data_IF_339278847059
#
_entry.id   IF_339278847059
#
_cell.length_a   1.000
_cell.length_b   1.000
_cell.length_c   1.000
_cell.angle_alpha   90.00
_cell.angle_beta   90.00
_cell.angle_gamma   90.00
#
_symmetry.space_group_name_H-M   'P 1'
#
loop_
_entity.id
_entity.type
_entity.pdbx_description
1 polymer ?
#
# COMPACT_ATOMS: atom_id res chain seq x y z
N UNK A 1 -14.62 10.15 5.06
CA UNK A 1 -15.10 10.57 3.32
C UNK A 1 -14.02 11.51 2.89
N UNK A 2 -12.73 10.99 1.83
CA UNK A 2 -11.95 12.03 1.30
C UNK A 2 -12.67 13.30 0.59
N UNK A 3 -11.99 14.48 0.90
CA UNK A 3 -12.71 15.96 0.49
C UNK A 3 -12.57 15.59 -1.13
N UNK A 4 -11.21 14.82 -1.51
CA UNK A 4 -10.70 14.64 -3.30
C UNK A 4 -11.40 13.41 -3.84
N UNK A 5 -11.26 13.42 -4.81
CA UNK A 5 -11.61 12.18 -5.91
C UNK A 5 -10.45 12.48 -6.06
N UNK A 6 -9.87 10.92 -7.49
CA UNK A 6 -8.13 10.60 -7.83
C UNK A 6 -8.81 10.44 -9.72
N UNK A 7 -8.26 10.68 -10.35
CA UNK A 7 -7.95 10.26 -11.85
C UNK A 7 -8.11 8.52 -11.65
N UNK A 8 -8.93 8.45 -12.13
CA UNK A 8 -8.82 6.43 -12.07
C UNK A 8 -8.05 5.94 -12.53
N UNK A 9 -7.49 4.58 -12.13
CA UNK A 9 -6.49 3.90 -11.94
C UNK A 9 -7.06 2.58 -11.84
N UNK A 10 -6.73 1.98 -13.11
CA UNK A 10 -7.04 0.26 -12.98
C UNK A 10 -6.47 -0.68 -11.87
N UNK A 11 -7.17 -1.52 -11.38
CA UNK A 11 -6.31 -2.74 -10.86
C UNK A 11 -5.46 -3.32 -11.52
N UNK A 12 -5.45 -3.19 -12.89
CA UNK A 12 -3.96 -3.80 -13.83
C UNK A 12 -3.13 -2.95 -13.81
N UNK A 13 -3.33 -1.46 -13.21
CA UNK A 13 -2.41 -0.32 -13.77
C UNK A 13 -1.62 -0.20 -12.05
N UNK A 14 -2.35 -0.89 -10.98
CA UNK A 14 -2.01 -0.87 -10.01
C UNK A 14 -0.94 -1.88 -9.83
N UNK A 15 -1.57 -3.01 -10.15
CA UNK A 15 -0.20 -4.38 -10.31
C UNK A 15 1.13 -3.99 -11.08
N UNK A 16 0.72 -3.26 -12.25
CA UNK A 16 2.09 -2.58 -13.25
C UNK A 16 2.71 -1.89 -11.75
N UNK A 17 2.45 -1.08 -11.23
CA UNK A 17 2.84 0.00 -10.86
C UNK A 17 3.71 -0.88 -9.54
N UNK A 18 2.91 -1.70 -8.51
CA UNK A 18 3.53 -2.55 -7.63
C UNK A 18 4.60 -3.64 -8.23
N UNK A 19 4.67 -4.10 -9.46
CA UNK A 19 5.46 -4.79 -10.49
C UNK A 19 7.15 -3.76 -10.20
N UNK A 20 6.77 -2.54 -11.10
CA UNK A 20 7.69 -1.83 -11.30
C UNK A 20 8.33 -1.15 -9.46
N UNK A 21 7.79 -1.45 -8.67
CA UNK A 21 8.18 -0.92 -7.65
C UNK A 21 9.10 -1.89 -7.10
N UNK A 22 8.49 -2.63 -6.64
CA UNK A 22 9.08 -4.67 -6.49
C UNK A 22 10.80 -4.20 -7.33
N UNK A 23 10.50 -4.05 -8.64
CA UNK A 23 11.53 -4.47 -9.51
C UNK A 23 13.02 -3.00 -9.13
N UNK A 24 12.27 -2.06 -9.23
CA UNK A 24 13.41 -0.77 -8.75
C UNK A 24 13.96 -1.28 -7.43
N UNK A 25 13.23 -1.44 -6.59
CA UNK A 25 13.96 -1.83 -5.33
C UNK A 25 14.29 -3.00 -4.93
N UNK A 26 14.24 -4.30 -5.99
CA UNK A 26 14.78 -5.19 -5.74
C UNK A 26 14.03 -6.58 -5.29
N UNK A 27 12.62 -6.06 -4.82
CA UNK A 27 12.08 -7.12 -4.15
C UNK A 27 11.13 -8.37 -5.01
N UNK A 28 11.86 -8.27 -6.72
CA UNK A 28 11.21 -9.18 -7.23
C UNK A 28 11.02 -10.70 -7.06
N UNK A 29 11.95 -11.52 -6.68
CA UNK A 29 11.92 -12.68 -6.05
C UNK A 29 11.49 -13.21 -4.67
N UNK A 30 11.17 -12.14 -4.14
CA UNK A 30 10.98 -11.94 -2.53
C UNK A 30 9.22 -12.17 -2.69
N UNK A 31 8.31 -12.93 -1.60
CA UNK A 31 6.79 -12.87 -1.14
C UNK A 31 6.88 -11.95 -0.11
N UNK A 32 7.94 -11.42 0.62
CA UNK A 32 7.74 -10.46 1.87
C UNK A 32 8.46 -9.14 1.13
N UNK A 33 7.96 -8.02 1.57
CA UNK A 33 8.63 -6.92 1.31
C UNK A 33 9.00 -6.05 2.51
N UNK A 34 10.47 -6.26 3.36
CA UNK A 34 10.94 -5.78 4.55
C UNK A 34 10.08 -3.74 4.66
N UNK A 35 8.49 -3.55 4.65
CA UNK A 35 8.21 -1.95 4.80
C UNK A 35 9.41 -0.85 5.48
N UNK A 36 10.12 -1.51 6.35
CA UNK A 36 10.71 -0.54 7.25
C UNK A 36 11.73 0.01 6.28
N UNK A 37 12.69 -1.28 5.39
CA UNK A 37 13.59 -0.92 4.48
C UNK A 37 13.33 -0.44 2.98
N UNK A 38 11.64 -0.56 2.70
CA UNK A 38 11.57 0.09 1.82
C UNK A 38 11.10 1.35 1.74
N UNK A 39 10.54 1.76 3.24
CA UNK A 39 10.69 3.37 3.31
C UNK A 39 12.13 4.09 3.29
N UNK A 40 13.53 3.50 3.93
CA UNK A 40 14.48 4.09 3.41
C UNK A 40 14.75 3.99 2.47
N UNK A 41 14.97 2.91 1.52
CA UNK A 41 15.44 3.05 0.47
C UNK A 41 14.47 4.15 -1.05
N UNK A 42 13.13 4.11 -0.54
CA UNK A 42 12.23 5.25 -0.90
C UNK A 42 13.29 6.51 -0.38
N UNK A 43 13.54 7.27 0.70
CA UNK A 43 14.00 8.34 0.95
C UNK A 43 15.34 7.99 0.20
N UNK A 44 15.75 7.70 -0.17
CA UNK A 44 17.05 7.47 -0.74
C UNK A 44 17.17 7.50 -1.96
N UNK A 45 15.62 7.20 -2.94
CA UNK A 45 15.61 7.69 -4.28
C UNK A 45 14.98 8.20 -4.39
N UNK A 46 13.79 9.24 -3.51
CA UNK A 46 13.21 10.06 -3.52
C UNK A 46 13.79 11.17 -2.56
N UNK A 47 14.64 11.98 -2.59
CA UNK A 47 15.21 13.21 -1.53
C UNK A 47 14.22 13.57 -1.14
N UNK A 48 13.32 14.60 -1.69
CA UNK A 48 12.15 15.22 -1.15
C UNK A 48 11.36 14.30 0.14
N UNK A 49 11.84 12.89 -0.45
CA UNK A 49 10.48 12.44 1.01
C UNK A 49 11.35 11.93 2.63
N UNK A 50 10.77 12.20 3.14
CA UNK A 50 11.47 11.80 4.59
C UNK A 50 10.18 11.24 5.34
N UNK A 51 10.36 10.32 5.78
CA UNK A 51 9.68 9.85 7.47
C UNK A 51 10.01 9.89 8.52
N UNK A 52 8.57 9.72 9.59
CA UNK A 52 8.97 10.25 11.26
C UNK A 52 7.92 9.31 11.65
N UNK A 53 8.98 8.96 12.44
CA UNK A 53 8.26 7.67 13.46
C UNK A 53 7.88 8.65 15.15
N UNK A 54 6.51 8.84 14.98
CA UNK A 54 6.16 9.57 16.40
C UNK A 54 5.59 8.69 17.68
N UNK A 55 6.15 9.43 18.94
CA UNK A 55 6.06 8.56 19.74
C UNK A 55 4.43 8.72 19.78
N UNK A 56 4.19 7.56 20.86
CA UNK A 56 2.60 7.30 20.61
C UNK A 56 1.82 8.53 21.77
N UNK A 57 2.20 8.77 23.19
CA UNK A 57 1.70 9.88 23.06
C UNK A 57 1.99 11.49 23.07
N UNK A 58 2.87 11.71 21.74
CA UNK A 58 2.97 12.82 21.17
C UNK A 58 2.29 12.46 19.53
N UNK A 59 1.98 11.77 19.28
CA UNK A 59 0.72 11.28 18.77
C UNK A 59 -0.96 12.37 18.26
N UNK A 60 -0.59 12.74 17.26
CA UNK A 60 -2.10 14.18 17.22
C UNK A 60 -2.88 13.99 16.17
N UNK A 61 -3.08 12.40 15.48
CA UNK A 61 -3.98 12.11 14.65
C UNK A 61 -4.77 10.88 15.41
N UNK A 62 -6.15 11.05 16.02
CA UNK A 62 -6.46 10.09 17.22
C UNK A 62 -7.17 9.03 15.93
N UNK A 63 -7.77 9.26 14.84
CA UNK A 63 -8.14 8.16 14.01
C UNK A 63 -7.37 7.57 12.61
N UNK A 64 -5.93 8.25 13.48
CA UNK A 64 -5.31 7.60 12.03
C UNK A 64 -4.18 6.61 12.68
N UNK A 65 -3.28 6.15 12.13
CA UNK A 65 -1.81 5.30 12.80
C UNK A 65 -0.95 5.37 12.14
N UNK A 66 -1.22 6.54 10.99
CA UNK A 66 0.02 6.62 10.08
C UNK A 66 -0.55 7.68 9.11
N UNK A 67 0.38 8.48 8.46
CA UNK A 67 0.11 10.20 7.30
C UNK A 67 0.75 10.33 6.84
N UNK A 68 0.47 10.23 5.33
CA UNK A 68 0.99 10.83 4.12
C UNK A 68 0.86 12.31 4.19
N UNK A 69 1.57 13.44 4.28
CA UNK A 69 1.73 14.96 4.24
C UNK A 69 2.50 14.70 2.62
N UNK A 70 0.96 15.07 1.55
CA UNK A 70 2.20 15.39 0.10
C UNK A 70 2.58 16.34 0.17
N UNK A 71 1.95 17.54 0.79
CA UNK A 71 2.70 18.93 0.83
C UNK A 71 4.10 18.90 1.16
N UNK A 72 4.73 18.28 2.24
CA UNK A 72 5.89 18.25 2.81
C UNK A 72 6.34 17.02 2.76
N UNK A 73 5.83 16.17 1.69
CA UNK A 73 6.95 14.83 1.58
C UNK A 73 7.09 14.19 2.37
N UNK A 74 6.23 14.16 3.54
CA UNK A 74 6.68 13.50 4.69
C UNK A 74 5.45 12.56 5.26
N UNK A 75 6.34 11.28 5.25
CA UNK A 75 5.07 10.10 6.00
C UNK A 75 5.75 9.92 7.44
N UNK A 76 4.51 10.23 8.12
CA UNK A 76 4.17 10.02 9.84
C UNK A 76 3.85 8.40 10.04
N UNK A 77 4.16 8.10 11.13
CA UNK A 77 4.15 6.67 11.61
C UNK A 77 4.30 6.63 13.19
N UNK A 78 3.39 5.87 13.74
CA UNK A 78 3.32 6.37 15.66
C UNK A 78 4.26 5.25 15.74
N UNK A 79 5.01 5.62 16.60
CA UNK A 79 6.01 4.18 16.69
C UNK A 79 5.63 2.93 17.68
N UNK A 80 4.50 2.95 17.79
CA UNK A 80 4.08 1.35 17.86
C UNK A 80 3.46 0.57 16.98
N UNK A 81 3.24 1.04 15.79
CA UNK A 81 2.46 0.76 14.46
C UNK A 81 4.00 0.50 13.80
N UNK A 82 4.68 1.20 14.20
CA UNK A 82 6.15 0.94 13.64
C UNK A 82 7.25 -0.01 13.68
N UNK A 83 7.04 -0.44 15.03
CA UNK A 83 7.91 -1.33 15.73
C UNK A 83 7.09 -2.41 15.70
N UNK A 84 5.61 -2.44 15.65
CA UNK A 84 4.92 -3.86 15.56
C UNK A 84 5.22 -4.57 13.64
N UNK A 85 4.73 -3.42 12.87
CA UNK A 85 5.30 -3.87 11.12
C UNK A 85 6.91 -4.32 11.22
N UNK A 86 7.84 -3.84 11.97
CA UNK A 86 9.26 -4.71 11.98
C UNK A 86 9.27 -6.30 12.66
N UNK A 87 8.64 -5.96 13.35
CA UNK A 87 8.08 -7.70 14.10
C UNK A 87 7.13 -8.04 13.08
N UNK A 88 6.52 -8.12 12.05
CA UNK A 88 5.85 -8.98 10.98
C UNK A 88 4.32 -8.61 11.06
N UNK A 89 3.46 -7.81 12.28
CA UNK A 89 2.44 -7.75 12.16
C UNK A 89 1.40 -6.97 10.71
N UNK A 90 0.94 -7.93 10.32
CA UNK A 90 0.54 -7.97 8.56
C UNK A 90 -0.36 -6.75 8.90
N UNK A 91 -1.18 -6.13 9.87
CA UNK A 91 -2.33 -5.44 10.11
C UNK A 91 -1.47 -3.69 9.45
N UNK A 92 -0.25 -4.00 10.67
CA UNK A 92 0.69 -2.94 10.93
C UNK A 92 1.67 -2.82 9.32
N UNK A 93 1.86 -3.23 9.09
CA UNK A 93 2.90 -3.62 7.57
C UNK A 93 1.88 -2.83 6.54
N UNK A 94 0.48 -3.34 6.77
CA UNK A 94 0.06 -3.11 5.53
C UNK A 94 -0.71 -1.68 5.84
N UNK A 95 -0.60 -0.82 7.11
CA UNK A 95 -0.87 0.54 7.15
C UNK A 95 -0.05 0.90 7.19
N UNK A 96 1.63 0.77 6.58
CA UNK A 96 2.65 1.06 6.45
C UNK A 96 3.02 1.52 5.01
N UNK A 97 2.21 0.24 4.45
CA UNK A 97 2.22 -0.04 2.96
C UNK A 97 1.25 0.82 1.70
N UNK A 98 0.49 1.46 2.77
CA UNK A 98 -1.30 2.04 2.48
C UNK A 98 -0.55 3.93 2.37
N UNK A 99 0.46 4.09 3.52
CA UNK A 99 1.01 5.52 3.15
C UNK A 99 1.91 5.53 2.10
N UNK A 100 2.96 4.71 1.58
CA UNK A 100 3.53 4.50 0.88
C UNK A 100 2.73 4.36 -0.63
N UNK A 101 1.76 4.17 -0.52
CA UNK A 101 1.15 3.83 -1.82
C UNK A 101 0.45 5.17 -2.12
N UNK A 102 -0.12 5.87 -1.39
CA UNK A 102 -0.35 7.17 -1.43
C UNK A 102 0.64 8.04 -2.16
N UNK A 103 2.03 7.73 -1.11
CA UNK A 103 3.13 8.84 -1.38
C UNK A 103 3.61 8.57 -3.60
N UNK A 104 3.61 6.79 -3.70
CA UNK A 104 3.87 6.56 -5.27
C UNK A 104 2.64 7.37 -6.18
N UNK A 105 1.30 6.81 -5.64
CA UNK A 105 0.21 7.42 -6.67
C UNK A 105 0.17 8.50 -7.23
N UNK A 106 0.45 9.95 -6.27
CA UNK A 106 0.65 10.63 -6.25
C UNK A 106 1.73 11.54 -6.60
N UNK A 107 2.90 11.25 -5.31
CA UNK A 107 4.06 11.79 -6.32
C UNK A 107 5.01 11.47 -7.04
N UNK A 108 4.96 9.80 -7.12
CA UNK A 108 6.00 9.23 -8.31
C UNK A 108 5.32 9.34 -9.51
N UNK A 109 3.44 8.49 -9.43
CA UNK A 109 2.64 8.26 -11.48
C UNK A 109 2.23 9.69 -11.36
N UNK A 110 2.31 10.77 -10.79
CA UNK A 110 1.60 12.34 -10.60
C UNK A 110 -0.19 11.61 -11.54
N UNK A 111 -0.77 10.78 -10.71
CA UNK A 111 -2.49 10.51 -9.83
C UNK A 111 -3.02 11.39 -9.91
N UNK A 112 -4.15 12.95 -10.86
CA UNK A 112 -4.39 13.66 -10.40
C UNK A 112 -5.42 13.77 -9.34
N UNK A 113 -5.50 14.74 -8.09
CA UNK A 113 -6.57 14.76 -7.38
C UNK A 113 -7.05 15.85 -7.56
N UNK A 114 -8.52 15.93 -7.27
CA UNK A 114 -9.34 16.65 -7.37
C UNK A 114 -10.61 17.14 -6.49
N UNK A 115 -11.17 18.35 -5.96
CA UNK A 115 -11.98 18.36 -4.86
C UNK A 115 -13.21 17.85 -5.59
N UNK A 116 -13.44 17.25 -4.11
CA UNK A 116 -14.85 16.32 -4.12
C UNK A 116 -16.21 16.93 -4.53
N UNK A 117 -16.13 18.08 -4.32
CA UNK A 117 -17.37 18.98 -3.59
C UNK A 117 -18.90 17.94 -3.92
N UNK A 118 -19.86 18.04 -4.05
CA UNK A 118 -21.14 17.31 -4.16
C UNK A 118 -21.29 15.94 -5.14
N UNK A 119 -19.91 15.38 -5.68
CA UNK A 119 -19.93 14.69 -6.37
C UNK A 119 -19.96 13.58 -5.70
N UNK A 120 -20.94 12.42 -6.33
CA UNK A 120 -20.77 10.77 -5.90
C UNK A 120 -19.52 10.48 -6.76
N UNK A 121 -18.49 9.65 -5.98
CA UNK A 121 -16.87 9.26 -6.23
C UNK A 121 -17.33 7.69 -6.26
N UNK A 122 -17.07 7.35 -7.56
CA UNK A 122 -16.99 6.01 -8.04
C UNK A 122 -15.75 5.19 -7.25
N UNK A 123 -15.71 4.21 -6.70
CA UNK A 123 -14.94 3.05 -5.91
C UNK A 123 -13.69 3.79 -6.47
N UNK A 124 -12.93 3.13 -7.62
CA UNK A 124 -12.30 3.50 -8.60
C UNK A 124 -11.28 4.61 -8.64
N UNK A 125 -12.49 5.78 -8.15
CA UNK A 125 -11.90 7.19 -8.34
C UNK A 125 -11.36 7.67 -7.06
N UNK A 126 -11.76 6.72 -5.76
CA UNK A 126 -11.44 6.82 -4.80
C UNK A 126 -10.52 7.40 -3.81
N UNK A 127 -9.36 7.60 -3.82
CA UNK A 127 -7.72 7.76 -3.46
C UNK A 127 -7.35 6.58 -2.16
N UNK A 128 -8.41 6.54 -1.08
CA UNK A 128 -8.50 5.75 -0.15
C UNK A 128 -8.38 4.37 -0.75
N UNK A 129 -9.40 3.82 -1.72
CA UNK A 129 -9.14 2.77 -2.20
C UNK A 129 -8.05 2.17 -3.07
N UNK A 130 -7.94 3.57 -4.01
CA UNK A 130 -6.54 3.13 -4.83
C UNK A 130 -5.27 2.77 -3.75
N UNK A 131 -5.06 3.65 -2.33
CA UNK A 131 -4.18 3.54 -1.99
C UNK A 131 -4.20 1.99 -1.30
N UNK A 132 -5.23 1.26 -0.86
CA UNK A 132 -5.50 -0.26 -0.57
C UNK A 132 -5.38 -1.31 -1.31
N UNK A 133 -5.77 -0.60 -2.88
CA UNK A 133 -5.79 -1.40 -3.94
C UNK A 133 -3.85 -1.55 -4.00
N UNK A 134 -2.87 -0.78 -4.14
CA UNK A 134 -1.95 -0.64 -4.45
C UNK A 134 -0.76 -1.18 -3.15
N UNK A 135 -1.25 -1.00 -1.99
CA UNK A 135 -0.42 -1.41 -1.23
C UNK A 135 -1.12 -2.94 -1.20
N UNK A 136 -2.07 -3.55 -1.31
CA UNK A 136 -2.07 -5.11 -1.70
C UNK A 136 -1.10 -5.35 -2.70
N UNK A 137 -1.37 -4.84 -3.78
CA UNK A 137 -0.65 -5.67 -4.51
C UNK A 137 0.77 -5.36 -4.05
N UNK A 138 1.35 -4.48 -3.59
CA UNK A 138 2.85 -4.32 -3.08
C UNK A 138 3.40 -5.29 -2.17
N UNK A 139 2.18 -5.74 -1.21
CA UNK A 139 2.54 -6.94 -0.01
C UNK A 139 2.43 -8.17 -0.45
N UNK A 140 1.32 -8.45 -1.82
CA UNK A 140 1.02 -9.68 -2.13
C UNK A 140 1.21 -9.85 -3.51
N UNK A 141 2.14 -10.13 -3.75
CA UNK A 141 2.90 -9.71 -5.45
C UNK A 141 1.82 -10.81 -6.08
N UNK A 142 0.72 -10.44 -7.09
CA UNK A 142 -0.01 -10.88 -8.24
C UNK A 142 0.72 -12.15 -8.81
N UNK A 143 1.57 -11.49 -9.65
CA UNK A 143 2.61 -12.57 -10.77
C UNK A 143 2.78 -13.45 -10.17
N UNK A 144 3.50 -13.64 -8.10
CA UNK A 144 3.80 -14.47 -8.22
C UNK A 144 2.67 -15.76 -7.71
N UNK A 145 1.68 -15.18 -7.29
CA UNK A 145 0.02 -15.86 -7.09
C UNK A 145 0.09 -16.92 -8.21
N UNK A 146 0.11 -15.86 -9.38
CA UNK A 146 -0.82 -16.46 -10.59
C UNK A 146 0.20 -17.30 -11.13
N UNK A 147 1.79 -17.51 -11.05
CA UNK A 147 2.64 -18.32 -11.37
C UNK A 147 2.57 -19.77 -10.70
N UNK A 148 2.33 -19.79 -9.69
CA UNK A 148 1.68 -21.30 -8.99
C UNK A 148 1.22 -21.88 -9.73
N UNK A 149 1.17 -23.17 -9.44
CA UNK A 149 1.03 -24.65 -10.55
C UNK A 149 -0.53 -25.18 -9.75
N UNK A 150 -1.34 -24.49 -8.53
CA UNK A 150 -2.34 -24.72 -7.16
C UNK A 150 -2.96 -23.44 -6.83
N UNK A 151 -3.46 -23.02 -6.45
CA UNK A 151 -4.45 -21.89 -6.28
C UNK A 151 -3.77 -21.76 -4.50
N UNK A 152 -2.90 -20.46 -3.68
CA UNK A 152 -2.89 -20.79 -2.88
C UNK A 152 -3.84 -21.01 -1.64
N UNK A 153 -3.38 -21.47 -0.74
CA UNK A 153 -4.82 -20.68 0.78
C UNK A 153 -4.57 -19.58 1.26
N UNK A 154 -4.87 -19.06 1.99
CA UNK A 154 -5.47 -17.99 2.91
C UNK A 154 -3.67 -18.11 3.71
N UNK A 155 -3.87 -19.32 4.60
CA UNK A 155 -2.60 -19.56 5.36
C UNK A 155 -1.79 -19.52 4.70
N UNK A 156 -1.22 -19.81 3.26
CA UNK A 156 0.50 -19.40 2.76
C UNK A 156 0.48 -18.13 2.40
N UNK A 157 -0.51 -17.76 1.95
CA UNK A 157 -0.47 -15.70 1.49
C UNK A 157 -0.03 -15.12 2.90
N UNK A 158 -0.67 -15.63 4.03
CA UNK A 158 -0.46 -14.73 5.04
C UNK A 158 1.18 -15.60 5.66
N UNK A 159 1.53 -16.67 5.61
CA UNK A 159 2.64 -16.70 6.32
C UNK A 159 4.19 -16.49 5.13
N UNK A 160 3.91 -16.43 3.55
CA UNK A 160 5.04 -15.90 2.31
C UNK A 160 5.08 -14.33 2.82
N UNK A 161 3.71 -14.01 3.04
CA UNK A 161 3.79 -12.08 2.79
C UNK A 161 3.73 -11.48 3.63
N UNK A 162 3.92 -12.10 4.95
CA UNK A 162 3.25 -11.81 6.67
C UNK A 162 2.04 -10.64 6.27
N UNK A 163 1.29 -10.80 5.80
CA UNK A 163 0.09 -9.85 5.77
C UNK A 163 -1.24 -10.88 6.97
N UNK A 164 -2.06 -9.96 6.78
CA UNK A 164 -3.50 -10.64 7.77
C UNK A 164 -4.26 -11.42 7.10
N UNK A 165 -4.99 -12.13 7.26
CA UNK A 165 -6.26 -13.28 6.73
C UNK A 165 -7.17 -12.26 6.12
N UNK A 166 -7.47 -11.55 6.49
CA UNK A 166 -8.53 -9.98 5.85
C UNK A 166 -7.67 -9.69 4.27
N UNK A 167 -6.33 -9.21 4.55
CA UNK A 167 -5.73 -8.85 3.42
C UNK A 167 -5.38 -10.25 2.48
N UNK A 168 -4.88 -11.23 2.96
CA UNK A 168 -5.14 -12.75 2.18
C UNK A 168 -6.38 -12.96 1.15
N UNK A 169 -7.71 -12.91 2.05
CA UNK A 169 -8.71 -13.76 1.38
C UNK A 169 -9.12 -12.17 0.67
N UNK A 170 -9.27 -11.28 0.55
CA UNK A 170 -9.59 -9.93 -0.10
C UNK A 170 -8.56 -10.09 -1.50
N UNK A 171 -6.88 -10.44 -1.35
CA UNK A 171 -6.70 -10.42 -2.65
C UNK A 171 -6.69 -11.94 -3.47
N UNK A 172 -7.39 -12.39 -2.85
CA UNK A 172 -6.96 -14.29 -3.64
C UNK A 172 -8.65 -14.26 -4.58
N UNK A 173 -9.29 -12.91 -3.84
CA UNK A 173 -10.98 -13.13 -4.32
C UNK A 173 -10.38 -12.50 -6.21
N UNK A 174 -9.48 -11.95 -6.47
CA UNK A 174 -8.82 -11.59 -7.44
C UNK A 174 -7.66 -12.09 -8.33
N UNK A 175 -7.36 -13.34 -8.05
CA UNK A 175 -6.80 -14.85 -8.26
C UNK A 175 -7.13 -15.66 -9.50
N UNK A 176 -8.81 -15.71 -9.16
CA UNK A 176 -9.80 -16.85 -9.54
C UNK A 176 -10.39 -16.12 -11.06
N UNK A 177 -9.84 -16.00 -11.79
CA UNK A 177 -10.61 -15.11 -13.50
C UNK A 177 -11.89 -15.26 -13.69
N UNK A 178 -12.47 -14.91 -12.46
CA UNK A 178 -13.79 -13.99 -12.51
C UNK A 178 -14.24 -12.67 -11.57
N UNK A 179 -13.38 -11.92 -11.12
CA UNK A 179 -13.54 -10.09 -11.29
C UNK A 179 -14.41 -9.90 -12.14
N UNK A 180 -15.78 -9.73 -12.19
CA UNK A 180 -16.44 -8.70 -13.18
C UNK A 180 -16.33 -7.78 -12.41
N UNK A 181 -16.18 -6.68 -13.38
CA UNK A 181 -15.25 -5.40 -13.18
C UNK A 181 -16.51 -4.47 -12.26
#
# INVERSE_FOLDING_TARGET
MSEYYAQSVSRDDMRQIAYLVRKKFGYLDNWKIPVDRLLDQMCDAFPELSYEIVPDDEWSAPSAHAVTNITEHTIRIKESIYNRACEGKGRDRMTIAHEIAHYILICVTEVKLYCRGDKKVETYNDPEWQAKCLAAELLIPYYKLTALTKRPSVDFIMEVCEVSSDAAEYQLQFISGGGVL
#
